data_IF_754864560136
#
_entry.id   IF_754864560136
#
_cell.length_a   1.000
_cell.length_b   1.000
_cell.length_c   1.000
_cell.angle_alpha   90.00
_cell.angle_beta   90.00
_cell.angle_gamma   90.00
#
_symmetry.space_group_name_H-M   'P 1'
#
loop_
_entity.id
_entity.type
_entity.pdbx_description
1 polymer ?
#
# COMPACT_ATOMS: atom_id res chain seq x y z
N UNK A 1 -11.89 16.86 -2.14
CA UNK A 1 -10.68 16.65 -2.92
C UNK A 1 -9.69 16.27 -1.76
N UNK A 2 -9.13 15.42 -2.02
CA UNK A 2 -8.35 14.84 -0.51
C UNK A 2 -6.75 15.07 -0.33
N UNK A 3 -6.74 15.36 0.96
CA UNK A 3 -5.33 15.19 1.33
C UNK A 3 -4.54 15.14 0.03
N UNK A 4 -3.68 13.93 -0.12
CA UNK A 4 -2.67 13.81 -1.09
C UNK A 4 -2.85 14.36 -2.48
N UNK A 5 -4.21 14.04 -3.17
CA UNK A 5 -4.44 14.88 -3.92
C UNK A 5 -3.70 16.45 -4.14
N UNK A 6 -3.87 17.42 -2.99
CA UNK A 6 -3.60 18.50 -2.87
C UNK A 6 -2.46 18.90 -2.53
N UNK A 7 -2.14 18.17 -2.05
CA UNK A 7 -0.31 17.74 -1.38
C UNK A 7 0.64 17.93 -2.54
N UNK A 8 0.40 16.86 -3.42
CA UNK A 8 1.10 16.35 -4.81
C UNK A 8 1.45 17.56 -5.76
N UNK A 9 0.49 18.55 -6.20
CA UNK A 9 0.51 19.49 -6.89
C UNK A 9 -0.10 18.58 -8.18
N UNK A 10 1.46 18.29 -9.06
CA UNK A 10 1.76 17.70 -10.44
C UNK A 10 2.72 16.66 -9.97
N UNK A 11 2.73 16.37 -8.70
CA UNK A 11 3.77 14.92 -8.46
C UNK A 11 2.83 14.00 -8.47
N UNK A 12 3.80 12.80 -8.32
CA UNK A 12 2.96 11.27 -8.20
C UNK A 12 2.82 10.48 -6.67
N UNK A 13 1.80 9.54 -7.07
CA UNK A 13 1.36 9.21 -5.78
C UNK A 13 1.95 7.57 -5.70
N UNK A 14 2.27 7.50 -4.36
CA UNK A 14 2.43 6.08 -4.29
C UNK A 14 1.71 5.54 -3.01
N UNK A 15 1.14 4.63 -2.88
CA UNK A 15 0.80 4.09 -1.66
C UNK A 15 1.18 2.48 -1.14
N UNK A 16 1.48 2.62 0.34
CA UNK A 16 1.03 1.37 0.72
C UNK A 16 -0.02 0.49 0.78
N UNK A 17 -0.41 -0.93 0.88
CA UNK A 17 -1.38 -1.46 0.90
C UNK A 17 -1.75 -2.12 1.32
N UNK A 18 -2.27 -2.51 2.87
CA UNK A 18 -2.55 -3.92 3.44
C UNK A 18 -3.56 -4.08 3.87
N UNK A 19 -3.57 -4.84 4.68
CA UNK A 19 -5.12 -5.21 5.83
C UNK A 19 -4.68 -6.59 6.44
N UNK A 20 -5.08 -5.99 7.83
CA UNK A 20 -5.68 -7.82 8.75
C UNK A 20 -6.19 -8.60 8.34
N UNK A 21 -6.24 -9.78 9.05
CA UNK A 21 -6.78 -10.96 7.77
C UNK A 21 -8.00 -11.21 8.94
N UNK A 22 -8.15 -10.37 9.72
CA UNK A 22 -9.91 -10.38 10.49
C UNK A 22 -11.04 -10.03 9.85
N UNK A 23 -10.34 -9.46 8.36
CA UNK A 23 -11.46 -9.05 7.59
C UNK A 23 -12.01 -9.98 6.51
N UNK A 24 -13.34 -9.38 6.31
CA UNK A 24 -14.18 -10.18 5.66
C UNK A 24 -13.82 -9.54 3.94
N UNK A 25 -13.74 -10.90 3.25
CA UNK A 25 -13.23 -10.43 1.26
C UNK A 25 -13.45 -9.56 0.57
N UNK A 26 -14.85 -8.91 1.27
CA UNK A 26 -15.30 -7.59 1.17
C UNK A 26 -15.08 -6.78 1.51
N UNK A 27 -14.47 -6.68 2.67
CA UNK A 27 -14.31 -5.39 3.12
C UNK A 27 -12.60 -4.85 2.39
N UNK A 28 -12.21 -6.12 2.34
CA UNK A 28 -10.89 -6.40 1.54
C UNK A 28 -11.17 -5.78 0.38
N UNK A 29 -11.55 -5.81 -0.41
CA UNK A 29 -12.34 -5.70 -2.00
C UNK A 29 -12.54 -4.51 -1.80
N UNK A 30 -13.31 -3.85 -1.01
CA UNK A 30 -13.98 -2.26 -0.79
C UNK A 30 -12.90 -1.77 -0.32
N UNK A 31 -11.49 -2.21 0.03
CA UNK A 31 -10.53 -1.26 0.55
C UNK A 31 -9.29 -1.22 -0.92
N UNK A 32 -9.67 -2.30 -1.63
CA UNK A 32 -9.12 -1.76 -2.98
C UNK A 32 -9.81 -0.91 -4.17
N UNK A 33 -10.95 -1.20 -3.96
CA UNK A 33 -11.96 -0.51 -4.64
C UNK A 33 -11.84 1.50 -4.34
N UNK A 34 -11.89 1.75 -2.83
CA UNK A 34 -11.63 3.15 -2.29
C UNK A 34 -10.26 3.30 -2.52
N UNK A 35 -9.19 2.77 -2.57
CA UNK A 35 -7.74 3.22 -3.07
C UNK A 35 -7.86 3.59 -4.38
N UNK A 36 -8.51 3.17 -5.39
CA UNK A 36 -7.83 2.65 -6.86
C UNK A 36 -9.04 3.68 -6.89
N UNK A 37 -9.77 4.97 -6.41
CA UNK A 37 -10.28 5.95 -7.01
C UNK A 37 -9.15 6.95 -6.78
N UNK A 38 -8.40 7.31 -6.10
CA UNK A 38 -7.50 8.03 -6.14
C UNK A 38 -6.52 7.79 -6.97
N UNK A 39 -6.56 6.70 -7.94
CA UNK A 39 -5.67 6.79 -8.89
C UNK A 39 -4.10 7.14 -8.68
N UNK A 40 -3.56 5.89 -7.70
CA UNK A 40 -1.72 6.36 -7.37
C UNK A 40 -0.80 5.62 -8.78
N UNK A 41 -0.35 6.49 -8.72
CA UNK A 41 0.96 6.34 -9.51
C UNK A 41 1.47 4.76 -9.34
N UNK A 42 1.55 4.06 -8.15
CA UNK A 42 2.47 3.65 -7.89
C UNK A 42 1.80 2.88 -6.53
N UNK A 43 1.34 1.17 -6.46
CA UNK A 43 1.02 0.48 -5.26
C UNK A 43 1.91 -0.67 -4.57
N UNK A 44 2.37 -0.64 -3.29
CA UNK A 44 3.24 -1.68 -3.14
C UNK A 44 1.72 -2.63 -2.05
N UNK A 45 1.73 -4.05 -2.50
CA UNK A 45 0.47 -4.48 -1.77
C UNK A 45 1.69 -5.07 -0.58
N UNK A 46 1.15 -4.91 0.60
CA UNK A 46 1.80 -5.81 2.00
C UNK A 46 0.96 -6.59 2.33
N UNK A 47 1.85 -7.96 2.69
CA UNK A 47 1.09 -8.60 4.31
C UNK A 47 2.16 -8.09 5.21
N UNK A 48 0.55 -8.17 6.12
CA UNK A 48 0.49 -7.84 7.77
C UNK A 48 0.74 -9.31 8.20
N UNK A 49 2.23 -9.95 8.33
CA UNK A 49 2.26 -11.62 9.11
C UNK A 49 1.81 -11.69 10.45
N UNK A 50 2.16 -10.64 11.08
CA UNK A 50 1.79 -10.74 12.60
C UNK A 50 0.02 -10.56 12.84
N UNK A 51 -0.32 -10.61 11.30
CA UNK A 51 -2.07 -10.43 11.68
C UNK A 51 -2.98 -11.39 10.57
N UNK A 52 -2.81 -12.57 10.07
CA UNK A 52 -2.55 -13.51 9.22
C UNK A 52 -4.26 -13.71 9.75
N UNK A 53 -4.63 -14.09 10.95
CA UNK A 53 -5.90 -14.17 11.82
C UNK A 53 -6.91 -15.33 11.19
N UNK A 54 -6.06 -16.38 10.45
CA UNK A 54 -7.10 -17.96 10.24
C UNK A 54 -6.92 -17.48 8.62
N UNK A 55 -6.66 -16.28 7.87
CA UNK A 55 -6.65 -16.63 6.24
C UNK A 55 -4.78 -17.31 6.21
N UNK A 56 -4.91 -18.12 5.03
CA UNK A 56 -2.89 -18.08 4.44
C UNK A 56 -2.46 -17.12 3.72
N UNK A 57 -0.94 -17.25 4.36
CA UNK A 57 0.04 -16.75 3.86
C UNK A 57 -0.52 -16.05 2.34
N UNK A 58 -0.23 -14.73 2.11
CA UNK A 58 -0.50 -14.47 0.40
C UNK A 58 -1.82 -14.06 -0.20
N UNK A 59 -2.78 -14.25 0.93
CA UNK A 59 -4.45 -14.99 0.60
C UNK A 59 -4.97 -12.98 0.65
N UNK A 60 -4.24 -12.58 1.80
CA UNK A 60 -4.99 -11.00 1.53
C UNK A 60 -4.22 -10.10 0.70
N UNK A 61 -2.89 -10.07 0.70
CA UNK A 61 -2.50 -9.22 -1.30
C UNK A 61 -2.84 -10.12 -2.24
N UNK A 62 -3.27 -11.46 -2.12
CA UNK A 62 -4.17 -11.79 -3.77
C UNK A 62 -5.53 -11.30 -3.98
N UNK A 63 -6.36 -11.15 -2.72
CA UNK A 63 -7.44 -10.44 -2.96
C UNK A 63 -7.48 -9.09 -3.37
N UNK A 64 -6.72 -8.29 -2.41
CA UNK A 64 -6.14 -7.13 -2.76
C UNK A 64 -5.42 -7.16 -4.27
N UNK A 65 -4.51 -7.68 -4.84
CA UNK A 65 -4.25 -7.21 -6.10
C UNK A 65 -4.94 -7.62 -6.97
N UNK A 66 -6.16 -9.02 -6.87
CA UNK A 66 -7.11 -8.68 -8.07
C UNK A 66 -8.39 -7.71 -7.94
N UNK A 67 -8.33 -7.26 -6.71
CA UNK A 67 -9.36 -6.38 -6.73
C UNK A 67 -8.84 -4.49 -6.92
N UNK A 68 -7.99 -4.82 -7.02
CA UNK A 68 -7.06 -3.58 -7.83
C UNK A 68 -7.07 -3.43 -9.19
N UNK A 69 -7.03 -4.49 -9.51
CA UNK A 69 -7.06 -4.66 -11.59
C UNK A 69 -8.44 -4.54 -12.07
N UNK A 70 -9.43 -5.38 -10.87
CA UNK A 70 -10.49 -4.98 -11.39
C UNK A 70 -11.01 -3.98 -11.54
N UNK A 71 -10.62 -2.82 -10.79
CA UNK A 71 -10.98 -0.98 -10.27
C UNK A 71 -10.57 -0.65 -11.43
N UNK A 72 -9.21 -1.22 -12.74
CA UNK A 72 -8.82 -0.56 -13.50
C UNK A 72 -7.70 0.00 -13.42
N UNK A 73 -6.90 -0.40 -12.21
CA UNK A 73 -5.20 -0.27 -12.34
C UNK A 73 -4.78 -0.65 -12.79
N UNK A 74 -3.60 -0.12 -13.77
CA UNK A 74 -2.85 -1.29 -14.62
C UNK A 74 -1.97 -2.60 -13.75
N UNK A 75 -1.27 -3.16 -14.34
CA UNK A 75 -0.52 -4.33 -13.45
C UNK A 75 0.64 -3.67 -13.23
N UNK A 76 1.71 -2.91 -14.06
CA UNK A 76 2.26 -2.17 -13.96
C UNK A 76 2.82 -1.46 -13.13
N UNK A 77 1.52 -0.53 -12.41
CA UNK A 77 1.12 0.07 -11.15
C UNK A 77 1.43 -0.85 -9.90
N UNK A 78 1.46 -1.92 -9.94
CA UNK A 78 0.95 -2.98 -8.34
C UNK A 78 1.82 -3.67 -8.19
N UNK A 79 2.94 -3.83 -7.41
CA UNK A 79 4.08 -4.63 -6.61
C UNK A 79 3.42 -5.44 -5.37
N UNK A 80 4.00 -6.19 -5.25
CA UNK A 80 3.80 -7.21 -4.11
C UNK A 80 4.86 -7.49 -3.01
N UNK A 81 4.86 -7.22 -1.71
CA UNK A 81 5.62 -7.35 -1.14
C UNK A 81 5.57 -8.13 0.52
N UNK A 82 6.01 -9.29 0.76
CA UNK A 82 5.41 -9.97 1.68
C UNK A 82 6.24 -9.25 3.43
N UNK A 83 7.05 -8.42 3.42
CA UNK A 83 7.94 -7.60 4.38
C UNK A 83 7.15 -6.53 4.40
N UNK A 84 6.65 -5.56 5.52
CA UNK A 84 6.04 -4.22 6.03
C UNK A 84 7.38 -3.73 5.46
N UNK A 85 8.46 -3.30 5.86
CA UNK A 85 9.66 -2.81 6.03
C UNK A 85 10.18 -2.68 4.53
N UNK A 86 9.93 -4.14 4.31
CA UNK A 86 10.60 -4.39 2.45
C UNK A 86 9.77 -3.41 1.33
N UNK A 87 8.29 -3.38 1.90
CA UNK A 87 7.31 -2.35 1.17
C UNK A 87 7.52 -1.16 1.37
N UNK A 88 7.74 -0.49 2.27
CA UNK A 88 8.46 0.98 2.77
C UNK A 88 9.82 1.28 2.06
N UNK A 89 10.77 0.51 1.90
CA UNK A 89 11.94 0.59 1.27
C UNK A 89 11.60 0.28 -0.29
N UNK A 90 10.66 -0.22 -0.98
CA UNK A 90 10.26 -0.05 -2.16
C UNK A 90 9.67 1.17 -2.70
N UNK A 91 8.81 1.39 -1.53
CA UNK A 91 8.11 3.14 -2.28
C UNK A 91 9.09 3.97 -1.91
N UNK A 92 10.20 4.17 -1.20
CA UNK A 92 10.77 5.05 -1.15
C UNK A 92 12.20 4.93 -2.50
N UNK A 93 12.47 3.77 -2.65
CA UNK A 93 13.30 3.48 -3.97
C UNK A 93 12.53 4.06 -5.78
N UNK A 94 11.16 3.99 -5.48
CA UNK A 94 10.41 4.72 -6.68
C UNK A 94 9.95 5.65 -6.20
N UNK A 95 10.28 7.10 -5.47
CA UNK A 95 9.62 7.87 -5.27
C UNK A 95 10.71 9.04 -5.80
N UNK A 96 10.24 10.05 -6.45
CA UNK A 96 11.27 11.29 -6.37
C UNK A 96 10.96 12.65 -5.72
N UNK A 97 11.64 13.50 -5.68
CA UNK A 97 11.17 15.07 -5.39
C UNK A 97 9.85 14.98 -5.77
N UNK A 98 9.13 15.98 -5.09
CA UNK A 98 7.72 16.57 -5.52
C UNK A 98 6.24 14.75 -5.19
N UNK A 99 6.87 13.82 -5.06
CA UNK A 99 6.29 12.84 -5.27
C UNK A 99 5.31 12.42 -3.81
N UNK A 100 4.41 12.34 -3.65
CA UNK A 100 3.39 12.07 -2.09
C UNK A 100 3.55 10.55 -2.16
N UNK A 101 4.19 10.36 -0.74
CA UNK A 101 4.13 8.65 -0.29
C UNK A 101 3.06 8.72 0.54
N UNK A 102 1.87 7.44 0.96
CA UNK A 102 1.21 7.12 1.45
C UNK A 102 1.33 5.84 2.36
N UNK A 103 2.29 6.11 3.52
CA UNK A 103 2.37 4.81 4.29
C UNK A 103 1.97 4.12 5.65
N UNK A 104 0.83 3.57 5.48
CA UNK A 104 0.18 2.74 6.59
C UNK A 104 0.86 1.99 7.03
N UNK A 105 1.73 2.24 8.47
CA UNK A 105 2.33 1.34 8.83
C UNK A 105 1.67 0.54 9.89
N UNK A 106 1.97 -0.72 10.43
CA UNK A 106 1.12 -0.71 11.47
C UNK A 106 2.37 -1.63 12.69
N UNK A 107 3.29 -2.03 12.35
CA UNK A 107 4.04 -2.77 12.97
C UNK A 107 4.95 -1.46 13.95
N UNK A 108 5.35 -1.26 14.98
CA UNK A 108 5.90 -0.26 15.35
C UNK A 108 7.58 -0.04 15.64
N UNK A 109 8.10 -1.26 15.28
CA UNK A 109 9.42 -1.19 15.21
C UNK A 109 9.42 -0.50 13.95
N UNK A 110 8.88 -1.26 12.77
CA UNK A 110 8.94 -1.05 11.24
C UNK A 110 8.54 0.28 11.12
N UNK A 111 7.50 0.95 11.96
CA UNK A 111 7.32 2.47 11.59
C UNK A 111 8.15 3.17 12.24
N UNK A 112 9.36 2.79 13.67
CA UNK A 112 10.67 3.74 14.01
C UNK A 112 11.52 4.07 12.42
N UNK A 113 11.46 2.17 11.95
CA UNK A 113 12.78 2.42 11.16
C UNK A 113 12.18 3.17 9.66
N UNK A 114 10.85 3.61 9.51
CA UNK A 114 10.26 4.32 8.69
C UNK A 114 10.40 5.51 8.71
N UNK A 115 10.83 6.31 9.86
CA UNK A 115 10.75 7.56 10.33
C UNK A 115 12.76 7.62 10.25
N UNK A 116 12.96 7.13 10.63
CA UNK A 116 14.08 7.50 10.65
C UNK A 116 15.04 7.13 8.96
N UNK A 117 14.37 6.26 7.73
CA UNK A 117 14.28 6.56 6.63
C UNK A 117 13.95 7.76 5.98
N UNK A 118 13.18 8.47 6.60
CA UNK A 118 12.42 9.25 5.75
C UNK A 118 13.22 10.64 6.03
N UNK A 119 13.67 10.88 7.58
CA UNK A 119 14.80 12.35 7.80
C UNK A 119 16.07 11.74 7.84
N UNK A 120 16.43 10.84 6.79
CA UNK A 120 18.41 11.28 6.68
C UNK A 120 18.07 12.00 4.91
#
# INVERSE_FOLDING_TARGET
>A
MSVAVQLRRTGRIALLLGQAGNRTAADIEHLAAAAARFRPDFIVIKETEAYLRGRAPGEVPAILRAALLQAGLPESALEVHLSELGAVKRVLEWSRSGDVLILPVHDRVVRAETVALISS
#
